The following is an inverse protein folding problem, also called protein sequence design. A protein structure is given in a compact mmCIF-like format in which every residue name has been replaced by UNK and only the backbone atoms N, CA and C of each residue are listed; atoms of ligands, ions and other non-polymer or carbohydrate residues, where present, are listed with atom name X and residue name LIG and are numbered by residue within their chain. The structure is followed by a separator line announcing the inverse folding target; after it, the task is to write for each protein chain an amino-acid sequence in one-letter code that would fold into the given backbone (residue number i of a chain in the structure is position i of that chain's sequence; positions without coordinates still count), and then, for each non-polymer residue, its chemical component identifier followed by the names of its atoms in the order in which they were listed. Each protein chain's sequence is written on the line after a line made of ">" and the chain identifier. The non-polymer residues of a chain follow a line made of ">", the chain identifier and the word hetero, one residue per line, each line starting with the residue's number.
data_IF_345763652343
#
_entry.id   IF_345763652343
#
_cell.length_a   1.000
_cell.length_b   1.000
_cell.length_c   1.000
_cell.angle_alpha   90.00
_cell.angle_beta   90.00
_cell.angle_gamma   90.00
#
_symmetry.space_group_name_H-M   'P 1'
#
loop_
_entity.id
_entity.type
_entity.pdbx_description
1 polymer ?
#
# COMPACT_ATOMS: atom_id res chain seq x y z
N UNK A 1 35.12 40.88 35.71
CA UNK A 1 34.65 39.55 35.48
C UNK A 1 33.59 39.50 33.62
N UNK A 2 34.69 38.72 33.57
CA UNK A 2 34.49 38.00 32.10
C UNK A 2 33.43 37.41 32.02
N UNK A 3 32.33 37.91 31.38
CA UNK A 3 31.15 37.15 31.17
C UNK A 3 31.52 36.27 29.82
N UNK A 4 31.59 34.92 30.29
CA UNK A 4 31.71 33.84 29.04
C UNK A 4 29.94 33.34 28.76
N UNK A 5 29.80 34.23 28.30
CA UNK A 5 28.11 33.77 27.22
C UNK A 5 28.76 32.50 26.85
N UNK A 6 28.11 31.44 27.00
CA UNK A 6 28.34 30.41 26.39
C UNK A 6 27.69 30.47 25.08
N UNK A 7 28.04 30.51 23.45
CA UNK A 7 27.60 29.89 22.44
C UNK A 7 27.45 28.92 22.62
N UNK A 8 26.46 27.68 22.67
CA UNK A 8 25.86 26.58 22.48
C UNK A 8 25.43 26.37 21.13
N UNK A 9 26.37 26.14 20.62
CA UNK A 9 26.94 25.99 18.46
C UNK A 9 24.78 25.64 18.83
N UNK A 10 24.35 25.41 17.54
CA UNK A 10 23.35 24.71 17.32
C UNK A 10 23.09 23.33 17.15
N UNK A 11 22.83 22.74 17.44
CA UNK A 11 22.41 21.44 17.17
C UNK A 11 22.70 20.66 15.60
N UNK A 12 23.68 19.78 14.91
CA UNK A 12 23.98 19.73 14.01
C UNK A 12 22.53 19.11 13.16
N UNK A 13 22.36 19.34 11.94
CA UNK A 13 21.00 18.64 11.36
C UNK A 13 20.64 17.50 11.66
N UNK A 14 21.83 16.50 11.86
CA UNK A 14 21.68 14.92 11.69
C UNK A 14 21.19 14.61 13.08
N UNK A 15 21.44 15.38 14.12
CA UNK A 15 21.59 15.72 15.90
C UNK A 15 19.83 15.67 16.00
N UNK A 16 19.70 17.04 15.02
CA UNK A 16 18.11 17.41 15.46
C UNK A 16 17.20 16.48 15.00
N UNK A 17 17.52 16.03 13.83
CA UNK A 17 16.53 14.88 13.27
C UNK A 17 16.66 13.64 14.01
N UNK A 18 17.34 13.09 14.61
CA UNK A 18 17.45 12.24 15.25
C UNK A 18 16.53 12.41 16.83
N UNK A 19 16.48 13.71 17.27
CA UNK A 19 15.88 14.37 18.52
C UNK A 19 14.05 13.90 17.97
N UNK A 20 13.97 15.09 16.60
CA UNK A 20 12.28 14.46 16.21
C UNK A 20 11.96 13.05 15.78
N UNK A 21 13.08 12.30 15.07
CA UNK A 21 12.64 10.89 14.86
C UNK A 21 12.66 10.20 16.62
N UNK A 22 13.13 10.26 17.32
CA UNK A 22 12.94 9.93 18.93
C UNK A 22 11.25 10.19 19.40
N UNK A 23 11.13 11.72 19.03
CA UNK A 23 9.84 11.93 19.63
C UNK A 23 8.39 11.55 18.38
N UNK A 24 8.83 11.62 17.36
CA UNK A 24 7.47 10.64 16.12
C UNK A 24 7.49 9.12 17.22
N UNK A 25 8.63 8.17 17.89
CA UNK A 25 8.68 7.08 17.91
C UNK A 25 7.84 7.32 19.82
N UNK A 26 8.81 7.81 20.76
CA UNK A 26 7.65 8.01 21.44
C UNK A 26 6.14 8.01 21.40
N UNK A 27 5.54 9.14 20.28
CA UNK A 27 4.32 9.36 20.23
C UNK A 27 4.07 7.99 19.62
N UNK A 28 4.34 7.24 18.77
CA UNK A 28 3.75 6.02 17.86
C UNK A 28 3.57 4.69 19.22
N UNK A 29 4.57 4.99 20.10
CA UNK A 29 4.29 3.96 21.08
C UNK A 29 3.63 4.24 23.08
N UNK A 30 3.09 5.58 22.56
CA UNK A 30 2.35 5.74 23.57
C UNK A 30 1.08 5.36 23.17
N UNK A 31 0.21 5.66 24.83
CA UNK A 31 -1.12 5.18 24.43
C UNK A 31 -1.65 6.62 23.95
N UNK A 32 -1.69 7.71 23.94
CA UNK A 32 -1.59 8.69 22.98
C UNK A 32 -1.99 8.49 21.69
N UNK A 33 -1.10 7.68 20.84
CA UNK A 33 -1.88 7.48 19.58
C UNK A 33 -2.49 6.40 19.54
N UNK A 34 -2.82 5.05 20.44
CA UNK A 34 -4.53 4.67 20.51
C UNK A 34 -5.53 4.83 20.44
N UNK A 35 -5.39 5.89 21.89
CA UNK A 35 -6.62 6.66 22.07
C UNK A 35 -7.23 7.69 21.24
N UNK A 36 -7.77 7.51 19.99
CA UNK A 36 -8.66 8.52 19.37
C UNK A 36 -9.60 9.12 19.47
N UNK A 37 -10.04 9.05 20.91
CA UNK A 37 -11.33 9.30 21.68
C UNK A 37 -11.54 10.66 21.70
N UNK A 38 -10.22 11.76 21.83
CA UNK A 38 -10.63 12.70 21.86
C UNK A 38 -9.69 14.18 21.01
N UNK A 39 -10.50 14.75 20.40
CA UNK A 39 -10.42 15.89 19.00
C UNK A 39 -9.75 15.78 18.16
N UNK A 40 -10.18 16.67 17.50
CA UNK A 40 -9.97 16.75 15.80
C UNK A 40 -8.61 16.93 15.58
N UNK A 41 -7.69 16.96 16.48
CA UNK A 41 -6.34 17.25 16.17
C UNK A 41 -5.46 15.78 16.83
N UNK A 42 -6.04 14.69 17.41
CA UNK A 42 -5.71 13.69 17.47
C UNK A 42 -5.25 12.97 16.13
N UNK A 43 -6.40 12.99 15.14
CA UNK A 43 -5.94 11.52 14.55
C UNK A 43 -5.22 13.00 13.00
N UNK A 44 -4.96 13.76 13.10
CA UNK A 44 -3.64 14.45 12.46
C UNK A 44 -3.13 14.13 12.97
N UNK A 45 -2.33 14.27 14.31
CA UNK A 45 -1.13 14.30 14.87
C UNK A 45 -0.99 12.77 14.83
N UNK A 46 -1.39 11.70 14.54
CA UNK A 46 -1.95 10.17 14.28
C UNK A 46 -1.09 10.05 12.34
N UNK A 47 -1.94 10.39 11.80
CA UNK A 47 -0.99 10.96 10.19
C UNK A 47 -0.18 11.67 10.10
N UNK A 48 0.19 12.03 10.92
CA UNK A 48 1.71 13.22 10.45
C UNK A 48 3.00 11.76 11.00
N UNK A 49 2.82 11.44 11.98
CA UNK A 49 3.47 10.75 12.77
C UNK A 49 3.76 9.20 11.89
N UNK A 50 2.82 8.81 11.54
CA UNK A 50 2.84 7.77 10.45
C UNK A 50 3.94 8.02 9.33
N UNK A 51 3.39 9.01 8.47
CA UNK A 51 3.75 9.95 6.99
C UNK A 51 5.54 9.94 7.31
N UNK A 52 5.85 10.20 8.26
CA UNK A 52 6.86 11.22 9.38
C UNK A 52 7.85 9.71 9.13
N UNK A 53 7.14 8.60 9.43
CA UNK A 53 7.58 7.16 9.70
C UNK A 53 7.82 6.30 8.38
N UNK A 54 7.21 6.41 7.10
CA UNK A 54 7.39 6.25 6.00
C UNK A 54 7.94 6.94 5.06
N UNK A 55 8.45 8.14 5.17
CA UNK A 55 9.58 8.54 4.89
C UNK A 55 10.85 8.42 5.38
N UNK A 56 11.17 8.22 6.83
CA UNK A 56 11.84 7.75 7.03
C UNK A 56 12.49 6.36 6.80
N UNK A 57 11.35 5.62 6.43
CA UNK A 57 11.56 3.73 5.80
C UNK A 57 12.60 3.91 4.25
N UNK A 58 11.81 5.25 3.91
CA UNK A 58 12.09 5.21 2.72
C UNK A 58 13.89 5.96 2.43
N UNK A 59 14.09 7.14 3.23
CA UNK A 59 15.61 7.89 3.16
C UNK A 59 16.10 6.76 3.65
N UNK A 60 16.35 5.56 4.62
CA UNK A 60 17.05 4.86 4.99
C UNK A 60 18.28 5.63 6.31
N UNK A 61 18.79 4.60 7.04
CA UNK A 61 19.82 5.24 8.05
C UNK A 61 20.76 6.56 8.06
N UNK A 62 21.23 6.07 7.23
CA UNK A 62 22.11 7.47 6.60
C UNK A 62 21.65 8.70 7.13
N UNK A 63 20.18 8.93 7.46
CA UNK A 63 19.98 10.43 7.25
C UNK A 63 19.64 10.32 8.85
N UNK A 64 19.26 9.67 9.78
CA UNK A 64 19.82 9.66 11.14
C UNK A 64 20.39 8.82 11.98
N UNK A 65 20.72 8.98 13.16
CA UNK A 65 21.08 7.12 13.94
C UNK A 65 20.25 6.48 14.80
N UNK A 66 18.96 7.40 14.73
CA UNK A 66 18.39 6.45 15.54
C UNK A 66 17.72 5.02 14.03
N UNK A 67 18.01 3.66 14.76
CA UNK A 67 17.59 2.73 13.56
C UNK A 67 16.16 2.60 14.46
N UNK A 68 15.37 2.51 13.27
CA UNK A 68 13.94 1.99 13.65
C UNK A 68 13.33 1.46 15.74
N UNK A 69 12.49 1.65 16.06
CA UNK A 69 13.47 0.58 17.00
C UNK A 69 13.13 -0.83 16.94
N UNK A 70 13.28 -1.64 18.01
CA UNK A 70 13.77 -2.84 18.15
C UNK A 70 12.05 -3.31 17.56
N UNK A 71 11.03 -2.57 17.79
CA UNK A 71 9.53 -2.86 18.14
C UNK A 71 9.26 -2.66 16.61
N UNK A 72 9.66 -1.79 15.67
CA UNK A 72 9.55 -1.46 14.29
C UNK A 72 9.68 -3.46 13.51
N UNK A 73 11.16 -3.57 13.77
CA UNK A 73 11.78 -5.06 13.13
C UNK A 73 10.35 -6.06 14.41
N UNK A 74 9.57 -6.03 14.80
CA UNK A 74 9.25 -6.82 15.44
C UNK A 74 7.31 -6.95 14.76
N UNK A 75 7.09 -8.67 14.24
CA UNK A 75 5.74 -8.53 13.95
C UNK A 75 4.55 -7.96 14.68
N UNK A 76 4.54 -7.80 16.14
CA UNK A 76 3.72 -6.81 16.75
C UNK A 76 3.46 -5.35 16.27
N UNK A 77 4.05 -4.94 16.15
CA UNK A 77 4.25 -3.23 15.40
C UNK A 77 3.33 -3.29 14.48
N UNK A 78 3.79 -4.29 13.70
CA UNK A 78 2.81 -4.82 11.69
C UNK A 78 1.61 -5.09 12.13
N UNK A 79 1.54 -5.87 13.17
CA UNK A 79 0.14 -6.02 13.27
C UNK A 79 -1.01 -4.86 14.14
N UNK A 80 -0.60 -4.15 14.63
CA UNK A 80 -0.91 -3.50 15.57
C UNK A 80 -1.74 -2.41 14.37
N UNK A 81 -0.76 -1.83 13.59
CA UNK A 81 -0.93 -0.93 12.42
C UNK A 81 -1.87 -1.46 11.81
N UNK A 82 -1.83 -2.74 11.04
CA UNK A 82 -2.98 -3.90 10.37
C UNK A 82 -3.99 -3.40 11.09
N UNK A 83 -4.02 -3.76 12.50
CA UNK A 83 -5.41 -3.18 13.30
C UNK A 83 -6.23 -2.34 12.65
N UNK A 84 -5.68 -1.09 12.92
CA UNK A 84 -5.84 0.42 12.62
C UNK A 84 -7.17 0.15 11.25
N UNK A 85 -6.39 -0.71 10.44
CA UNK A 85 -6.67 -0.98 8.78
C UNK A 85 -8.18 -1.54 8.93
N UNK A 86 -7.98 -3.09 9.53
CA UNK A 86 -9.03 -4.00 10.16
C UNK A 86 -10.38 -3.04 10.60
N UNK A 87 -10.03 -2.29 11.83
CA UNK A 87 -11.10 -1.92 12.41
C UNK A 87 -11.73 -0.81 11.77
N UNK A 88 -10.73 0.25 11.52
CA UNK A 88 -11.50 1.33 10.98
C UNK A 88 -12.31 1.00 9.42
N UNK A 89 -11.82 0.26 8.21
CA UNK A 89 -12.62 -0.53 7.55
C UNK A 89 -14.27 -0.79 7.77
N UNK A 90 -13.79 -1.72 8.66
CA UNK A 90 -15.09 -2.02 8.96
C UNK A 90 -15.96 -1.35 10.01
N UNK A 91 -15.63 -0.19 10.10
CA UNK A 91 -16.96 1.40 10.29
C UNK A 91 -17.39 1.38 9.17
N UNK A 92 -18.59 2.24 9.30
CA UNK A 92 -19.07 2.47 8.59
C UNK A 92 -19.45 4.06 7.86
N UNK A 93 -18.36 4.60 9.24
CA UNK A 93 -17.92 6.17 8.60
C UNK A 93 -17.04 5.68 7.60
N UNK A 94 -17.56 6.69 6.47
CA UNK A 94 -16.64 7.21 5.80
C UNK A 94 -16.42 8.71 6.15
N UNK A 95 -15.38 9.26 6.47
CA UNK A 95 -15.32 10.53 6.42
C UNK A 95 -14.67 10.15 5.33
N UNK A 96 -15.20 10.85 3.91
CA UNK A 96 -14.81 11.09 2.99
C UNK A 96 -14.15 12.67 2.79
N UNK A 97 -12.99 12.24 3.00
CA UNK A 97 -12.06 13.44 2.29
C UNK A 97 -11.98 13.04 0.96
N UNK A 98 -12.40 14.20 -0.32
CA UNK A 98 -12.63 13.74 -1.36
C UNK A 98 -10.81 13.68 -1.97
N UNK A 99 -10.10 12.45 -2.00
CA UNK A 99 -9.26 11.95 -2.34
C UNK A 99 -8.75 12.54 -4.16
N UNK A 100 -8.50 13.33 -4.27
CA UNK A 100 -8.20 13.42 -5.72
C UNK A 100 -6.37 13.21 -5.91
N UNK A 101 -6.26 11.94 -5.97
CA UNK A 101 -4.77 11.59 -6.69
C UNK A 101 -4.39 11.68 -7.73
N UNK A 102 -4.17 13.30 -7.62
CA UNK A 102 -3.52 13.71 -8.88
C UNK A 102 -2.52 13.30 -9.59
N UNK A 103 -2.02 12.14 -10.17
CA UNK A 103 -0.99 12.24 -10.94
C UNK A 103 -0.20 13.38 -11.17
N UNK A 104 0.99 13.35 -11.12
CA UNK A 104 1.94 14.81 -11.01
C UNK A 104 2.00 15.44 -9.90
N UNK A 105 1.84 15.18 -8.90
CA UNK A 105 2.87 16.04 -7.65
C UNK A 105 3.48 15.29 -6.84
N UNK A 106 4.99 15.42 -6.95
CA UNK A 106 6.31 15.25 -6.09
C UNK A 106 5.68 16.26 -4.66
N UNK A 107 6.17 15.65 -3.68
CA UNK A 107 6.40 16.03 -2.42
C UNK A 107 5.26 16.43 -1.74
N UNK A 108 3.94 16.75 -1.85
CA UNK A 108 3.31 17.37 -0.58
C UNK A 108 2.17 16.79 -1.11
N UNK A 109 1.56 15.50 -1.03
CA UNK A 109 0.39 14.67 -0.92
C UNK A 109 0.14 14.43 0.93
N UNK A 110 -0.23 15.18 1.71
CA UNK A 110 -0.32 15.16 3.21
C UNK A 110 -1.38 13.97 3.01
N UNK A 111 -1.70 12.98 3.52
CA UNK A 111 -2.16 12.11 4.15
C UNK A 111 -3.67 12.72 5.07
N UNK A 112 -4.80 12.74 4.34
CA UNK A 112 -5.74 14.00 4.72
C UNK A 112 -6.93 13.31 5.35
N UNK A 113 -6.08 11.48 5.93
CA UNK A 113 -6.52 10.68 6.72
C UNK A 113 -5.72 9.58 7.22
N UNK A 114 -5.98 9.25 8.51
CA UNK A 114 -5.16 7.80 8.50
C UNK A 114 -5.36 6.93 8.30
N UNK A 115 -5.91 6.51 7.41
CA UNK A 115 -5.90 5.42 6.51
C UNK A 115 -5.07 5.47 5.45
N UNK A 116 -4.92 6.65 4.93
CA UNK A 116 -3.48 7.10 3.99
C UNK A 116 -1.93 7.01 4.27
N UNK A 117 -2.15 7.67 5.62
CA UNK A 117 -0.99 7.34 6.33
C UNK A 117 -0.13 6.03 6.65
N UNK A 118 -1.38 5.22 7.00
CA UNK A 118 -0.94 3.97 7.26
C UNK A 118 -1.04 2.64 6.33
N UNK A 119 -1.68 3.35 4.88
CA UNK A 119 -1.69 2.74 3.86
C UNK A 119 -0.43 3.11 2.95
N UNK A 120 0.45 4.62 2.77
CA UNK A 120 1.70 4.81 2.41
C UNK A 120 2.80 3.52 3.06
N UNK A 121 2.63 3.90 4.95
CA UNK A 121 3.81 3.43 5.44
C UNK A 121 4.08 1.95 5.63
N UNK A 122 2.81 1.16 5.17
CA UNK A 122 2.88 -0.51 4.51
C UNK A 122 3.36 -0.39 3.30
N UNK A 123 2.67 0.60 2.34
CA UNK A 123 3.18 0.37 1.00
C UNK A 123 4.97 0.23 0.98
N UNK A 124 5.51 1.18 1.92
CA UNK A 124 6.84 1.23 2.04
C UNK A 124 7.73 0.15 2.83
N UNK A 125 7.04 -0.39 3.99
CA UNK A 125 7.10 -1.83 4.34
C UNK A 125 7.37 -2.73 3.14
N UNK A 126 6.11 -2.48 2.20
CA UNK A 126 6.25 -4.10 1.36
C UNK A 126 7.40 -4.05 0.20
N UNK A 127 7.15 -2.49 -0.45
CA UNK A 127 7.86 -2.42 -1.26
C UNK A 127 10.07 -2.76 -0.65
N UNK A 128 9.83 -2.39 0.41
CA UNK A 128 11.27 -2.76 1.21
C UNK A 128 11.35 -4.25 1.37
N UNK A 129 10.53 -4.96 1.15
CA UNK A 129 9.99 -6.46 2.05
C UNK A 129 10.67 -6.70 3.00
N UNK A 130 9.77 -6.04 3.88
CA UNK A 130 9.83 -5.77 5.44
C UNK A 130 9.40 -7.06 6.02
N UNK A 131 9.94 -8.16 5.89
CA UNK A 131 9.40 -9.70 6.06
C UNK A 131 8.05 -9.18 7.93
N UNK A 132 8.48 -9.05 8.43
CA UNK A 132 7.44 -8.86 9.49
C UNK A 132 6.09 -8.24 9.18
N UNK A 133 6.01 -7.47 8.10
CA UNK A 133 5.18 -6.37 7.32
C UNK A 133 4.39 -7.54 6.39
N UNK A 134 4.63 -8.39 5.82
CA UNK A 134 4.41 -9.51 5.17
C UNK A 134 3.41 -10.49 6.28
N UNK A 135 4.44 -11.21 7.03
CA UNK A 135 4.12 -11.97 7.91
C UNK A 135 2.98 -11.53 8.75
N UNK A 136 2.75 -10.26 9.56
CA UNK A 136 1.52 -9.40 9.73
C UNK A 136 0.39 -9.56 9.17
N UNK A 137 0.89 -9.21 7.71
CA UNK A 137 -0.20 -9.10 6.54
C UNK A 137 -0.96 -10.45 6.30
N UNK A 138 -0.01 -11.46 6.04
CA UNK A 138 -0.56 -13.45 5.98
C UNK A 138 -1.65 -13.70 7.39
N UNK A 139 -1.07 -13.54 8.76
CA UNK A 139 -1.87 -13.52 9.60
C UNK A 139 -3.24 -12.60 9.66
N UNK A 140 -3.82 -11.78 9.35
CA UNK A 140 -4.84 -10.79 9.03
C UNK A 140 -5.45 -11.00 7.82
N UNK A 141 -4.89 -12.45 6.77
CA UNK A 141 -5.75 -12.67 5.60
C UNK A 141 -5.44 -12.24 4.61
N UNK A 142 -4.30 -11.53 4.41
CA UNK A 142 -3.75 -11.04 3.33
C UNK A 142 -5.26 -9.87 2.61
N UNK A 143 -4.92 -9.56 0.77
CA UNK A 143 -5.77 -9.01 0.39
C UNK A 143 -7.29 -10.29 0.08
N UNK A 144 -7.06 -11.22 0.33
CA UNK A 144 -8.46 -12.09 0.39
C UNK A 144 -9.75 -11.92 1.40
N UNK A 145 -8.98 -11.62 2.69
CA UNK A 145 -9.27 -10.95 3.69
C UNK A 145 -10.34 -9.84 3.38
N UNK A 146 -9.44 -9.29 3.11
CA UNK A 146 -9.71 -7.39 2.06
C UNK A 146 -11.15 -7.34 1.69
N UNK A 147 -10.68 -7.92 0.14
CA UNK A 147 -11.47 -8.11 -0.88
C UNK A 147 -13.01 -9.09 -0.71
N UNK A 148 -13.13 -9.93 0.51
CA UNK A 148 -14.47 -10.24 0.57
C UNK A 148 -15.29 -9.62 0.94
N UNK A 149 -14.91 -7.94 1.77
CA UNK A 149 -15.96 -6.97 2.04
C UNK A 149 -16.18 -6.13 1.38
N UNK A 150 -15.91 -5.80 -0.12
CA UNK A 150 -16.23 -5.42 -0.99
C UNK A 150 -16.30 -4.01 -1.10
N UNK A 151 -15.39 -3.37 0.32
CA UNK A 151 -15.58 -1.83 0.45
C UNK A 151 -14.22 -1.41 -0.52
N UNK A 152 -14.46 -0.56 -1.00
CA UNK A 152 -13.23 0.70 -1.94
C UNK A 152 -12.76 1.81 -1.29
N UNK A 153 -11.59 1.71 -0.86
CA UNK A 153 -10.98 3.08 -0.49
C UNK A 153 -9.83 3.16 -1.64
N UNK A 154 -9.58 4.84 -1.57
CA UNK A 154 -8.94 4.53 -2.80
C UNK A 154 -7.29 5.03 -2.36
N UNK A 155 -7.11 5.20 -0.90
CA UNK A 155 -6.29 4.89 0.01
C UNK A 155 -5.49 4.08 -0.01
N UNK A 156 -5.98 2.59 -0.32
CA UNK A 156 -5.17 1.42 -0.53
C UNK A 156 -4.14 1.15 -1.71
N UNK A 157 -4.53 2.33 -2.95
CA UNK A 157 -3.83 1.95 -3.87
C UNK A 157 -2.24 2.05 -3.59
N UNK A 158 -1.75 2.68 -2.41
CA UNK A 158 -0.31 2.76 -2.13
C UNK A 158 0.39 1.86 -1.67
N UNK A 159 -0.70 0.58 -0.85
CA UNK A 159 -0.62 -0.62 0.32
C UNK A 159 -0.69 -1.30 -1.38
N UNK A 160 -1.05 -1.30 -1.89
CA UNK A 160 -1.19 -2.60 -2.64
C UNK A 160 -0.32 -2.21 -4.09
N UNK A 161 0.33 -1.30 -4.26
CA UNK A 161 1.59 -1.00 -5.00
C UNK A 161 2.98 -1.48 -4.27
N UNK A 162 2.47 -0.95 -3.40
CA UNK A 162 4.14 -1.52 -2.61
C UNK A 162 3.80 -3.04 -2.40
N UNK A 163 3.22 -4.04 -2.02
CA UNK A 163 2.73 -5.53 -2.06
C UNK A 163 2.86 -5.82 -3.23
N UNK A 164 2.51 -5.34 -4.54
CA UNK A 164 2.65 -5.92 -5.54
C UNK A 164 4.14 -6.10 -5.84
N UNK A 165 4.55 -4.50 -6.28
CA UNK A 165 6.18 -4.44 -6.64
C UNK A 165 6.92 -5.40 -5.97
N UNK A 166 6.69 -4.93 -4.42
CA UNK A 166 7.72 -5.87 -3.59
C UNK A 166 7.75 -7.50 -3.84
N UNK A 167 6.31 -8.25 -4.02
CA UNK A 167 6.53 -9.74 -4.61
C UNK A 167 7.05 -9.69 -5.66
N UNK A 168 7.01 -9.11 -7.08
CA UNK A 168 7.26 -9.23 -8.29
C UNK A 168 8.43 -8.69 -8.17
N UNK A 169 9.25 -7.79 -7.43
CA UNK A 169 10.85 -7.82 -7.70
C UNK A 169 11.36 -9.35 -6.51
N UNK A 170 10.76 -9.78 -5.60
CA UNK A 170 11.51 -10.52 -5.09
C UNK A 170 10.99 -11.87 -5.91
N UNK A 171 10.57 -12.26 -6.61
CA UNK A 171 10.09 -13.30 -7.72
C UNK A 171 11.38 -12.95 -8.84
N UNK A 172 11.81 -12.01 -9.15
CA UNK A 172 12.48 -11.56 -10.21
C UNK A 172 13.86 -11.79 -9.69
N UNK A 173 13.86 -11.76 -8.67
CA UNK A 173 15.67 -10.92 -7.65
C UNK A 173 15.79 -12.55 -6.54
N UNK A 174 17.15 -12.48 -6.08
CA UNK A 174 17.18 -13.22 -5.02
C UNK A 174 16.96 -12.19 -3.95
N UNK A 175 15.87 -13.39 -3.04
CA UNK A 175 15.38 -12.80 -1.51
C UNK A 175 16.62 -12.73 -0.79
N UNK A 176 16.14 -11.39 0.22
CA UNK A 176 17.21 -11.85 1.54
C UNK A 176 17.63 -12.84 1.51
N UNK A 177 18.77 -13.25 2.43
CA UNK A 177 19.47 -14.41 2.82
C UNK A 177 18.70 -14.73 3.86
N UNK A 178 17.61 -14.08 4.41
CA UNK A 178 16.78 -14.45 5.86
C UNK A 178 15.56 -14.79 5.53
N UNK A 179 15.21 -15.14 4.41
CA UNK A 179 13.99 -15.37 3.63
C UNK A 179 13.89 -16.66 2.83
N UNK A 180 12.78 -17.30 3.30
CA UNK A 180 12.86 -19.05 2.86
C UNK A 180 12.32 -19.14 1.65
N UNK A 181 12.35 -19.70 0.92
CA UNK A 181 11.55 -19.42 -0.51
C UNK A 181 9.67 -19.66 -0.42
N UNK A 182 9.18 -20.62 0.99
CA UNK A 182 8.10 -20.41 1.54
C UNK A 182 7.74 -19.55 1.58
N UNK A 183 8.11 -18.18 1.72
CA UNK A 183 7.96 -17.01 2.33
C UNK A 183 6.80 -16.75 1.06
N UNK A 184 6.90 -16.79 0.07
CA UNK A 184 6.42 -15.24 -1.12
C UNK A 184 5.47 -16.82 -1.23
N UNK A 185 5.16 -18.20 -1.17
CA UNK A 185 4.19 -18.80 -1.85
C UNK A 185 2.90 -18.69 -1.51
N UNK A 186 2.69 -18.32 0.16
CA UNK A 186 1.38 -17.60 0.54
C UNK A 186 0.86 -16.51 -0.42
N UNK A 187 1.60 -15.45 -0.20
CA UNK A 187 1.34 -14.36 -1.00
C UNK A 187 1.00 -14.44 -2.36
N UNK A 188 1.87 -14.97 -3.29
CA UNK A 188 1.61 -15.25 -4.26
C UNK A 188 0.28 -15.71 -4.58
N UNK A 189 0.06 -17.20 -3.64
CA UNK A 189 -1.45 -17.84 -3.89
C UNK A 189 -2.44 -17.04 -3.66
N UNK A 190 -2.42 -15.59 -2.65
CA UNK A 190 -2.93 -14.76 -2.80
C UNK A 190 -3.85 -13.57 -3.80
N UNK A 191 -2.52 -13.56 -4.56
CA UNK A 191 -2.47 -12.71 -5.26
C UNK A 191 -3.23 -12.92 -6.81
N UNK A 192 -3.12 -14.41 -6.81
CA UNK A 192 -3.81 -15.75 -7.85
C UNK A 192 -4.93 -16.19 -7.72
N UNK A 193 -5.79 -15.24 -6.65
CA UNK A 193 -7.23 -15.61 -6.54
C UNK A 193 -8.23 -14.09 -6.95
N UNK A 194 -9.14 -14.81 -7.75
CA UNK A 194 -9.69 -14.27 -8.84
C UNK A 194 -10.44 -13.16 -8.03
N UNK A 195 -10.94 -13.17 -7.05
CA UNK A 195 -11.75 -12.29 -6.10
C UNK A 195 -10.94 -11.22 -5.54
N UNK A 196 -9.62 -11.28 -5.32
CA UNK A 196 -8.32 -10.33 -4.98
C UNK A 196 -8.32 -9.81 -6.36
N UNK A 197 -7.96 -10.30 -7.14
CA UNK A 197 -7.80 -9.88 -8.96
C UNK A 197 -8.62 -9.08 -9.10
N UNK A 198 -9.84 -9.01 -8.99
CA UNK A 198 -10.90 -8.38 -9.00
C UNK A 198 -11.01 -7.41 -8.19
N UNK A 199 -11.05 -7.42 -7.07
CA UNK A 199 -10.21 -6.23 -6.01
C UNK A 199 -9.75 -5.48 -6.53
N UNK A 200 -8.21 -5.64 -6.60
CA UNK A 200 -7.47 -4.72 -7.13
C UNK A 200 -7.40 -4.21 -8.46
N UNK A 201 -7.96 -4.30 -9.85
CA UNK A 201 -9.12 -4.08 -11.26
C UNK A 201 -9.61 -2.77 -10.01
N UNK A 202 -11.15 -3.33 -9.79
CA UNK A 202 -11.71 -2.33 -9.03
C UNK A 202 -11.22 -0.99 -8.32
N UNK A 203 -9.81 -1.16 -7.44
CA UNK A 203 -9.32 -0.20 -6.84
C UNK A 203 -8.67 0.58 -7.60
N UNK A 204 -8.23 -0.14 -8.55
CA UNK A 204 -6.94 0.68 -9.46
C UNK A 204 -8.13 1.43 -10.65
N UNK A 205 -9.63 1.12 -10.72
CA UNK A 205 -10.53 1.74 -11.91
C UNK A 205 -11.03 2.97 -10.85
N UNK A 206 -10.98 2.81 -9.54
CA UNK A 206 -11.79 4.05 -8.97
C UNK A 206 -10.42 5.13 -8.35
N UNK A 207 -9.34 4.76 -8.10
CA UNK A 207 -8.58 5.31 -7.42
C UNK A 207 -7.29 6.81 -8.24
N UNK A 208 -8.23 6.98 -9.68
CA UNK A 208 -7.02 7.33 -11.22
C UNK A 208 -5.99 7.16 -10.86
N UNK A 209 -5.50 5.68 -10.88
CA UNK A 209 -3.64 5.48 -10.49
C UNK A 209 -3.70 4.77 -11.94
N UNK A 210 -2.23 4.75 -12.15
CA UNK A 210 -1.72 4.41 -13.25
C UNK A 210 -1.69 2.91 -13.27
N UNK A 211 -3.10 2.45 -14.71
CA UNK A 211 -2.88 1.19 -14.47
C UNK A 211 -1.96 0.20 -14.65
N UNK A 212 -1.35 0.59 -15.93
CA UNK A 212 -0.37 -0.48 -16.43
C UNK A 212 0.82 -0.72 -15.74
N UNK A 213 1.34 0.17 -14.33
CA UNK A 213 2.40 0.19 -13.73
C UNK A 213 2.07 -1.04 -12.93
N UNK A 214 0.96 -0.93 -11.72
CA UNK A 214 0.60 -1.99 -10.75
C UNK A 214 0.03 -3.22 -11.40
N UNK A 215 -0.69 -3.04 -12.41
CA UNK A 215 -1.44 -4.45 -13.47
C UNK A 215 -0.10 -5.45 -13.95
N UNK A 216 1.16 -4.47 -14.92
CA UNK A 216 2.29 -5.29 -15.29
C UNK A 216 3.01 -5.92 -14.07
N UNK A 217 3.03 -5.43 -12.98
CA UNK A 217 3.64 -6.14 -11.92
C UNK A 217 3.30 -7.12 -11.41
N UNK A 218 1.46 -6.95 -11.34
CA UNK A 218 0.90 -8.15 -11.01
C UNK A 218 1.15 -9.55 -11.65
N UNK A 219 1.00 -8.93 -13.04
CA UNK A 219 1.28 -10.16 -13.64
C UNK A 219 2.83 -10.65 -14.07
N UNK A 220 3.30 -10.18 -14.20
CA UNK A 220 4.79 -10.59 -13.55
C UNK A 220 5.37 -11.51 -12.91
N UNK A 221 4.47 -11.82 -11.99
CA UNK A 221 4.28 -12.52 -10.65
C UNK A 221 3.93 -13.88 -11.28
N UNK A 222 4.91 -14.90 -11.71
CA UNK A 222 4.02 -16.19 -12.37
C UNK A 222 3.44 -16.23 -13.25
N UNK A 223 3.54 -14.90 -14.41
CA UNK A 223 2.48 -15.37 -15.59
C UNK A 223 2.41 -16.44 -16.17
N UNK A 224 2.70 -17.62 -16.21
CA UNK A 224 2.07 -18.91 -15.97
C UNK A 224 1.76 -19.33 -15.43
N UNK A 225 1.36 -18.92 -14.27
CA UNK A 225 0.41 -19.68 -13.25
C UNK A 225 -1.13 -20.33 -13.94
N UNK A 226 -1.73 -21.60 -13.90
CA UNK A 226 -2.58 -21.89 -14.09
C UNK A 226 -3.60 -21.54 -14.27
N UNK A 227 -3.71 -20.63 -13.16
CA UNK A 227 -5.19 -19.48 -12.91
C UNK A 227 -5.45 -18.46 -13.33
N UNK A 228 -4.01 -18.36 -14.25
CA UNK A 228 -4.46 -16.56 -14.74
C UNK A 228 -5.41 -16.41 -15.96
N UNK A 229 -5.60 -17.60 -16.87
CA UNK A 229 -6.52 -17.90 -18.28
C UNK A 229 -8.10 -17.75 -17.30
N UNK A 230 -8.01 -18.62 -16.12
CA UNK A 230 -9.55 -18.60 -15.15
C UNK A 230 -9.97 -17.63 -15.02
N UNK A 231 -8.80 -16.74 -14.44
CA UNK A 231 -9.41 -15.32 -13.80
C UNK A 231 -9.58 -14.44 -14.49
N UNK A 232 -8.97 -14.19 -15.85
CA UNK A 232 -9.17 -13.01 -16.85
C UNK A 232 -10.28 -13.48 -17.43
N UNK A 233 -10.62 -14.47 -18.00
CA UNK A 233 -12.07 -14.59 -18.33
C UNK A 233 -13.13 -14.73 -17.26
N UNK A 234 -12.94 -15.11 -16.26
CA UNK A 234 -13.90 -14.66 -15.10
C UNK A 234 -14.23 -13.12 -15.35
N UNK A 235 -13.03 -12.48 -15.30
CA UNK A 235 -13.15 -11.10 -14.80
C UNK A 235 -13.56 -10.01 -15.73
N UNK A 236 -13.41 -10.77 -17.31
CA UNK A 236 -14.08 -10.25 -18.36
C UNK A 236 -15.54 -10.53 -18.79
N UNK A 237 -15.69 -12.05 -18.33
CA UNK A 237 -17.49 -12.60 -18.96
C UNK A 237 -18.39 -12.43 -17.49
N UNK A 238 -18.11 -12.32 -16.50
CA UNK A 238 -18.95 -12.30 -15.31
C UNK A 238 -19.35 -11.46 -14.53
N UNK A 239 -20.08 -10.89 -14.64
CA UNK A 239 -20.68 -9.70 -13.36
C UNK A 239 -20.80 -10.45 -11.73
N UNK A 240 -20.32 -11.48 -11.99
CA UNK A 240 -19.64 -11.74 -10.38
C UNK A 240 -19.00 -10.82 -9.87
N UNK A 241 -17.72 -10.35 -10.65
CA UNK A 241 -16.62 -9.13 -10.55
C UNK A 241 -16.70 -8.11 -10.65
N UNK A 242 -17.85 -8.10 -11.49
CA UNK A 242 -18.20 -6.57 -11.42
C UNK A 242 -18.22 -5.42 -10.72
N UNK A 243 -17.72 -4.13 -10.73
CA UNK A 243 -17.94 -3.28 -9.96
C UNK A 243 -19.21 -2.30 -8.87
N UNK A 244 -20.32 -3.19 -9.74
CA UNK A 244 -21.72 -2.67 -8.93
C UNK A 244 -21.71 -3.29 -7.54
N UNK A 245 -20.79 -4.71 -7.31
CA UNK A 245 -20.86 -5.42 -6.46
C UNK A 245 -20.31 -4.40 -5.07
N UNK A 246 -19.08 -3.37 -5.59
CA UNK A 246 -18.28 -2.70 -4.39
C UNK A 246 -18.98 -2.06 -3.67
N UNK A 247 -19.30 -1.58 -2.52
CA UNK A 247 -19.83 -0.48 -1.55
C UNK A 247 -18.79 0.25 -1.68
N UNK A 248 -19.59 1.62 -2.27
CA UNK A 248 -19.07 2.64 -2.75
C UNK A 248 -19.26 4.08 -1.28
N UNK A 249 -19.06 4.62 -1.47
CA UNK A 249 -19.00 5.90 -0.94
C UNK A 249 -20.86 6.39 -1.07
N UNK A 250 -21.36 6.40 0.06
CA UNK A 250 -23.07 7.29 -0.31
C UNK A 250 -23.03 7.98 -1.43
N UNK A 251 -21.97 8.75 -1.47
CA UNK A 251 -22.60 10.17 -2.78
C UNK A 251 -21.99 9.73 -3.92
N UNK A 252 -21.57 8.81 -4.41
CA UNK A 252 -21.42 8.43 -6.10
C UNK A 252 -22.68 8.98 -7.09
N UNK A 253 -23.04 9.87 -8.16
CA UNK A 253 -23.69 10.30 -8.84
C UNK A 253 -24.10 8.65 -9.91
N UNK A 254 -24.80 9.01 -10.59
CA UNK A 254 -25.42 7.64 -11.80
C UNK A 254 -24.77 7.47 -12.89
N UNK A 255 -24.22 8.81 -13.28
CA UNK A 255 -22.85 9.11 -14.09
C UNK A 255 -21.72 8.59 -14.17
N UNK A 256 -21.06 8.89 -12.37
CA UNK A 256 -19.86 8.18 -11.86
C UNK A 256 -20.58 6.61 -12.23
N UNK A 257 -21.09 6.03 -12.12
CA UNK A 257 -21.20 4.73 -12.13
C UNK A 257 -20.88 4.25 -13.28
N UNK A 258 -21.93 4.57 -14.61
CA UNK A 258 -21.33 3.80 -15.58
C UNK A 258 -19.96 4.09 -16.29
N UNK A 259 -19.23 5.06 -15.86
CA UNK A 259 -17.71 5.94 -16.15
C UNK A 259 -17.22 4.56 -15.23
N UNK A 260 -17.00 4.43 -14.03
CA UNK A 260 -16.68 3.16 -13.14
C UNK A 260 -16.64 1.80 -13.79
N UNK A 261 -17.52 1.10 -14.17
CA UNK A 261 -18.17 0.34 -15.16
C UNK A 261 -17.30 -0.19 -16.70
N UNK A 262 -16.76 1.37 -16.76
CA UNK A 262 -16.37 1.20 -18.29
C UNK A 262 -14.40 1.56 -18.12
N UNK A 263 -14.20 2.26 -16.97
CA UNK A 263 -13.15 1.96 -16.16
C UNK A 263 -12.28 0.56 -15.73
N UNK A 264 -13.44 0.14 -15.13
CA UNK A 264 -13.07 -0.96 -14.77
C UNK A 264 -13.01 -2.39 -15.75
N UNK A 265 -13.73 -2.54 -17.17
CA UNK A 265 -13.29 -2.67 -18.60
C UNK A 265 -12.22 -3.00 -18.76
N UNK A 266 -11.79 -1.75 -18.45
CA UNK A 266 -10.70 -1.33 -19.58
C UNK A 266 -9.66 -1.51 -18.65
N UNK A 267 -9.55 -1.48 -17.20
CA UNK A 267 -8.72 -2.15 -16.42
C UNK A 267 -8.40 -3.72 -16.49
N UNK A 268 -9.71 -4.27 -16.73
CA UNK A 268 -9.68 -6.13 -17.18
C UNK A 268 -9.04 -5.92 -18.45
N UNK A 269 -8.71 -5.04 -19.46
CA UNK A 269 -8.28 -5.28 -21.02
C UNK A 269 -6.90 -5.04 -20.68
N UNK A 270 -6.53 -4.31 -20.06
CA UNK A 270 -5.33 -3.91 -19.48
C UNK A 270 -4.21 -4.96 -19.24
N UNK A 271 -5.43 -5.37 -17.49
CA UNK A 271 -4.64 -6.78 -17.00
C UNK A 271 -4.45 -7.93 -18.00
N UNK A 272 -5.79 -8.72 -18.83
CA UNK A 272 -4.82 -9.46 -20.19
C UNK A 272 -3.93 -9.18 -21.07
N UNK A 273 -3.92 -7.84 -21.53
CA UNK A 273 -3.03 -7.60 -22.30
C UNK A 273 -1.60 -7.25 -21.83
N UNK A 274 -1.10 -7.17 -20.13
CA UNK A 274 0.08 -6.89 -19.63
C UNK A 274 0.31 -8.63 -19.80
N UNK A 275 -0.53 -9.44 -19.27
CA UNK A 275 -0.21 -10.48 -19.07
C UNK A 275 0.68 -11.41 -20.02
N UNK A 276 -0.73 -11.26 -21.10
CA UNK A 276 -0.05 -11.54 -22.45
C UNK A 276 1.86 -11.24 -22.86
N UNK A 277 1.53 -10.01 -22.86
CA UNK A 277 3.03 -9.03 -22.46
C UNK A 277 4.07 -10.61 -22.01
N UNK A 278 3.93 -9.98 -20.88
CA UNK A 278 4.73 -10.90 -19.65
C UNK A 278 5.23 -12.42 -20.06
N UNK A 279 4.00 -13.11 -20.32
CA UNK A 279 4.28 -14.17 -20.88
C UNK A 279 4.95 -14.36 -22.53
N UNK A 280 4.85 -13.61 -23.19
CA UNK A 280 5.52 -13.54 -23.93
C UNK A 280 6.88 -13.09 -24.24
N UNK A 281 6.94 -11.86 -23.35
CA UNK A 281 8.52 -11.92 -22.64
C UNK A 281 9.32 -13.06 -21.87
N UNK A 282 8.67 -13.54 -21.21
CA UNK A 282 9.15 -14.67 -20.70
C UNK A 282 9.30 -16.07 -21.09
N UNK A 283 8.85 -16.31 -22.52
CA UNK A 283 9.17 -17.26 -23.49
C UNK A 283 10.02 -16.70 -24.94
N UNK A 284 10.49 -15.46 -24.65
CA UNK A 284 11.58 -15.01 -25.16
C UNK A 284 11.26 -14.42 -26.57
N UNK A 285 9.69 -13.91 -27.06
CA UNK A 285 8.47 -13.65 -27.69
C UNK A 285 8.76 -11.80 -27.71
N UNK A 286 9.76 -11.73 -28.34
CA UNK A 286 9.94 -10.28 -27.93
C UNK A 286 8.58 -9.32 -29.16
N UNK A 287 7.66 -8.52 -28.27
CA UNK A 287 7.11 -7.39 -28.88
C UNK A 287 7.60 -6.06 -28.66
N UNK A 288 8.14 -6.35 -30.12
CA UNK A 288 8.32 -4.35 -29.81
C UNK A 288 7.13 -3.36 -30.61
N UNK A 289 6.54 -2.70 -29.78
CA UNK A 289 5.89 -1.64 -30.15
C UNK A 289 5.54 -1.05 -28.67
N UNK A 290 5.69 0.35 -28.84
CA UNK A 290 5.69 1.20 -29.72
C UNK A 290 4.73 1.99 -29.14
N UNK A 291 4.01 2.75 -27.72
CA UNK A 291 3.29 3.73 -27.95
C UNK A 291 3.48 4.37 -26.26
#
# INVERSE_FOLDING_TARGET
>A
MKNRTYYIAPPSLENHRTEVFQDILSYIASPLFRDSKSSYKSWRCRAWALECMARFVEMGPEYCHVGPPAEWAKRPFWSNILGDIRNEFSSNESYVTTVYVSADTHHTQRCESVKGAVSSLLGHAFSLRVKDAYEAFREKGGFSDIAVRKKLHSELIEVMRGYITGISEAEMGKLPEDQSDDFLDWHIQDLHQVHVVGFICATIAYSDAPRHCILSSLVSILPNHSEWNGIVKTLSENDEYSFEKYILSRDMLPDDRECLKESMKATVCILAECLEAERHRRNGINWVRGW
#
